data_IF_285880322983
#
_entry.id   IF_285880322983
#
_cell.length_a   1.000
_cell.length_b   1.000
_cell.length_c   1.000
_cell.angle_alpha   90.00
_cell.angle_beta   90.00
_cell.angle_gamma   90.00
#
_symmetry.space_group_name_H-M   'P 1'
#
loop_
_entity.id
_entity.type
_entity.pdbx_description
1 polymer ?
#
# COMPACT_ATOMS: atom_id res chain seq x y z
N UNK A 1 -12.29 -21.65 -5.31
CA UNK A 1 -10.93 -21.35 -4.21
C UNK A 1 -11.04 -21.30 -3.02
N UNK A 2 -10.85 -21.27 -2.20
CA UNK A 2 -11.13 -20.62 -0.75
C UNK A 2 -9.82 -19.62 -0.48
N UNK A 3 -10.22 -18.82 1.01
CA UNK A 3 -8.86 -18.04 0.50
C UNK A 3 -7.82 -18.39 1.16
N UNK A 4 -7.57 -19.52 1.86
CA UNK A 4 -6.26 -19.98 2.43
C UNK A 4 -5.15 -20.52 1.16
N UNK A 5 -6.27 -21.40 0.01
CA UNK A 5 -5.52 -21.37 -1.43
C UNK A 5 -5.21 -20.62 -2.07
N UNK A 6 -5.62 -19.12 -2.34
CA UNK A 6 -5.23 -18.12 -2.86
C UNK A 6 -4.10 -18.00 -2.13
N UNK A 7 -3.95 -17.41 -1.55
CA UNK A 7 -3.56 -17.58 -0.33
C UNK A 7 -1.83 -17.81 -0.80
N UNK A 8 -1.85 -19.24 -0.74
CA UNK A 8 -0.66 -20.10 -0.71
C UNK A 8 -0.15 -19.68 -2.60
N UNK A 9 -1.14 -19.39 -3.59
CA UNK A 9 -0.83 -19.31 -4.55
C UNK A 9 0.02 -17.94 -5.09
N UNK A 10 -0.15 -17.30 -3.91
CA UNK A 10 0.93 -15.62 -3.86
C UNK A 10 1.98 -15.71 -2.98
N UNK A 11 2.37 -17.36 -2.41
CA UNK A 11 3.45 -17.46 -1.13
C UNK A 11 3.08 -16.39 -0.25
N UNK A 12 1.92 -16.63 0.45
CA UNK A 12 1.43 -15.89 1.74
C UNK A 12 0.94 -16.79 2.87
N UNK A 13 1.96 -17.49 3.71
CA UNK A 13 0.96 -17.89 4.69
C UNK A 13 0.77 -17.36 5.96
N UNK A 14 -0.44 -17.41 6.32
CA UNK A 14 -0.93 -16.95 7.71
C UNK A 14 -0.82 -17.99 8.48
N UNK A 15 -0.73 -17.51 10.05
CA UNK A 15 -0.74 -18.41 11.03
C UNK A 15 -2.53 -18.37 11.81
N UNK A 16 -2.44 -19.18 12.69
CA UNK A 16 -3.66 -18.77 13.46
C UNK A 16 -4.16 -17.59 13.72
N UNK A 17 -3.01 -16.57 14.07
CA UNK A 17 -3.05 -15.60 15.05
C UNK A 17 -3.59 -14.35 14.11
N UNK A 18 -3.15 -14.83 12.59
CA UNK A 18 -2.95 -13.67 11.67
C UNK A 18 -4.24 -13.71 11.18
N UNK A 19 -4.83 -14.59 10.91
CA UNK A 19 -5.84 -15.56 10.48
C UNK A 19 -6.89 -14.30 11.91
N UNK A 20 -6.92 -15.00 13.22
CA UNK A 20 -8.10 -14.39 13.65
C UNK A 20 -7.55 -12.44 13.56
N UNK A 21 -6.59 -12.05 13.28
CA UNK A 21 -6.10 -10.55 13.52
C UNK A 21 -7.14 -10.09 12.04
N UNK A 22 -7.14 -10.79 10.89
CA UNK A 22 -7.72 -10.31 9.95
C UNK A 22 -10.06 -10.50 10.14
N UNK A 23 -9.54 -11.76 10.73
CA UNK A 23 -11.31 -11.80 11.06
C UNK A 23 -12.16 -10.59 12.12
N UNK A 24 -10.87 -10.21 13.07
CA UNK A 24 -11.51 -9.13 13.72
C UNK A 24 -11.56 -8.02 12.85
N UNK A 25 -10.39 -7.87 12.04
CA UNK A 25 -10.73 -6.19 11.31
C UNK A 25 -11.69 -6.41 10.20
N UNK A 26 -12.20 -7.57 9.47
CA UNK A 26 -13.48 -7.52 9.05
C UNK A 26 -14.76 -7.57 9.98
N UNK A 27 -14.53 -7.73 11.13
CA UNK A 27 -16.13 -7.23 11.94
C UNK A 27 -16.07 -6.15 12.26
N UNK A 28 -15.02 -5.22 12.96
CA UNK A 28 -14.55 -3.88 12.88
C UNK A 28 -15.12 -3.27 11.28
N UNK A 29 -14.32 -3.46 10.63
CA UNK A 29 -14.80 -2.75 8.99
C UNK A 29 -16.34 -3.07 8.87
N UNK A 30 -16.80 -3.73 9.08
CA UNK A 30 -18.30 -3.64 8.85
C UNK A 30 -19.25 -2.84 9.69
N UNK A 31 -19.18 -3.27 10.91
CA UNK A 31 -19.70 -2.45 12.12
C UNK A 31 -19.19 -1.01 11.41
N UNK A 32 -18.32 -0.31 11.55
CA UNK A 32 -17.92 1.05 11.50
C UNK A 32 -18.44 1.42 10.03
N UNK A 33 -18.50 0.92 9.23
CA UNK A 33 -19.27 0.63 7.86
C UNK A 33 -20.31 1.63 7.60
N UNK A 34 -21.46 0.67 8.87
CA UNK A 34 -22.20 1.01 8.86
C UNK A 34 -23.31 2.76 9.12
N UNK A 35 -21.86 3.62 9.63
CA UNK A 35 -21.85 4.63 10.08
C UNK A 35 -20.80 5.73 9.16
N UNK A 36 -20.10 5.00 8.53
CA UNK A 36 -18.62 5.61 7.69
C UNK A 36 -18.45 5.91 6.49
N UNK A 37 -18.94 4.84 5.64
CA UNK A 37 -19.03 4.62 4.47
C UNK A 37 -17.28 4.57 4.43
N UNK A 38 -17.06 3.38 4.85
CA UNK A 38 -15.24 2.96 4.62
C UNK A 38 -15.22 2.82 3.45
N UNK A 39 -16.33 1.46 2.95
CA UNK A 39 -16.37 1.02 1.79
C UNK A 39 -17.24 0.91 1.32
N UNK A 40 -17.59 0.61 -0.13
CA UNK A 40 -18.84 -0.35 -0.87
C UNK A 40 -18.94 -1.75 -0.44
N UNK A 41 -17.78 -2.99 -0.28
CA UNK A 41 -17.91 -4.12 0.12
C UNK A 41 -18.27 -4.59 1.50
N UNK A 42 -18.44 -5.27 1.57
CA UNK A 42 -18.91 -5.90 3.16
C UNK A 42 -19.11 -6.68 3.35
N UNK A 43 -19.86 -7.34 2.14
CA UNK A 43 -19.91 -9.20 2.06
C UNK A 43 -18.46 -10.01 2.76
N UNK A 44 -18.25 -10.99 3.40
CA UNK A 44 -17.12 -11.71 3.73
C UNK A 44 -16.10 -12.13 2.85
N UNK A 45 -16.38 -12.78 1.97
CA UNK A 45 -15.66 -13.48 0.91
C UNK A 45 -15.34 -12.62 -0.12
N UNK A 46 -15.70 -11.37 -0.31
CA UNK A 46 -15.30 -10.07 -1.50
C UNK A 46 -14.66 -9.26 -0.49
N UNK A 47 -14.61 -8.99 0.53
CA UNK A 47 -13.37 -8.43 1.62
C UNK A 47 -12.13 -9.26 1.25
N UNK A 48 -12.42 -10.48 1.57
CA UNK A 48 -11.10 -11.13 1.90
C UNK A 48 -10.28 -11.47 0.47
N UNK A 49 -11.31 -11.74 -0.22
CA UNK A 49 -10.51 -11.61 -1.67
C UNK A 49 -10.56 -10.15 -2.09
N UNK A 50 -10.91 -9.27 -2.41
CA UNK A 50 -11.13 -7.63 -2.97
C UNK A 50 -10.32 -6.64 -2.54
N UNK A 51 -10.19 -6.93 -1.09
CA UNK A 51 -9.70 -5.99 0.34
C UNK A 51 -8.20 -6.92 0.74
N UNK A 52 -8.25 -8.18 1.10
CA UNK A 52 -6.96 -8.57 2.02
C UNK A 52 -6.22 -9.35 1.12
N UNK A 53 -6.37 -10.49 0.05
CA UNK A 53 -6.04 -10.81 -0.75
C UNK A 53 -5.13 -9.81 -2.06
N UNK A 54 -6.08 -9.17 -2.30
CA UNK A 54 -5.38 -7.69 -2.79
C UNK A 54 -4.11 -6.89 -2.29
N UNK A 55 -4.67 -6.89 -1.31
CA UNK A 55 -3.24 -6.15 -0.59
C UNK A 55 -2.35 -7.01 -0.46
N UNK A 56 -2.57 -8.21 -0.19
CA UNK A 56 -1.49 -9.30 -0.23
C UNK A 56 -0.87 -9.42 -1.49
N UNK A 57 -1.10 -9.39 -2.59
CA UNK A 57 -1.14 -9.88 -3.73
C UNK A 57 0.62 -9.15 -4.17
N UNK A 58 0.71 -7.58 -3.71
CA UNK A 58 1.90 -7.51 -4.01
C UNK A 58 3.49 -8.27 -3.44
N UNK A 59 2.99 -9.43 -2.65
CA UNK A 59 4.27 -10.42 -2.25
C UNK A 59 4.53 -11.30 -3.65
N UNK A 60 3.73 -10.73 -4.44
CA UNK A 60 4.36 -11.73 -5.94
C UNK A 60 5.51 -10.92 -6.60
N UNK A 61 5.28 -9.55 -6.16
CA UNK A 61 6.30 -8.53 -6.67
C UNK A 61 7.78 -9.01 -6.14
N UNK A 62 7.97 -9.26 -4.50
CA UNK A 62 8.90 -9.42 -3.54
C UNK A 62 9.55 -10.53 -4.82
N UNK A 63 8.48 -11.71 -4.63
CA UNK A 63 8.98 -12.90 -5.23
C UNK A 63 9.70 -13.11 -6.26
N UNK A 64 9.42 -12.10 -7.45
CA UNK A 64 9.28 -12.21 -8.33
C UNK A 64 11.10 -11.85 -8.96
N UNK A 65 11.82 -12.76 -9.64
CA UNK A 65 13.44 -13.10 -9.89
C UNK A 65 13.69 -12.11 -10.39
N UNK A 66 13.43 -11.12 -11.15
CA UNK A 66 13.52 -9.74 -11.77
C UNK A 66 13.36 -8.72 -10.63
N UNK A 67 12.94 -8.50 -9.48
CA UNK A 67 12.53 -7.61 -8.51
C UNK A 67 12.98 -7.78 -7.29
N UNK A 68 13.03 -8.93 -7.04
CA UNK A 68 13.58 -9.75 -5.60
C UNK A 68 15.05 -9.17 -4.58
N UNK A 69 15.94 -8.83 -5.89
CA UNK A 69 17.33 -8.66 -5.55
C UNK A 69 16.95 -7.21 -5.49
N UNK A 70 16.09 -6.33 -6.02
CA UNK A 70 15.99 -4.65 -6.20
C UNK A 70 14.97 -3.94 -4.98
N UNK A 71 14.48 -5.15 -4.39
CA UNK A 71 13.61 -4.49 -3.49
C UNK A 71 14.00 -4.85 -2.00
N UNK A 72 13.83 -4.50 -0.72
CA UNK A 72 13.65 -4.52 0.50
C UNK A 72 13.35 -6.12 0.85
N UNK A 73 13.87 -6.92 1.33
CA UNK A 73 13.63 -7.66 1.98
C UNK A 73 12.60 -7.77 3.02
N UNK A 74 11.19 -8.26 3.06
CA UNK A 74 10.47 -8.25 3.39
C UNK A 74 10.00 -8.91 5.25
N UNK A 75 11.25 -9.59 4.98
CA UNK A 75 11.67 -10.53 6.64
C UNK A 75 12.70 -9.58 7.75
N UNK A 76 13.16 -8.26 7.06
CA UNK A 76 13.74 -7.35 7.75
C UNK A 76 12.73 -6.25 8.36
N UNK A 77 13.35 -5.61 9.09
CA UNK A 77 12.37 -4.46 10.24
C UNK A 77 12.79 -3.18 9.11
N UNK A 78 11.97 -3.23 7.84
CA UNK A 78 11.49 -2.02 6.98
C UNK A 78 10.78 -1.17 7.26
N UNK A 79 11.11 0.37 6.85
CA UNK A 79 10.12 1.19 7.12
C UNK A 79 8.57 1.25 5.87
N UNK A 80 7.41 0.96 6.00
CA UNK A 80 6.60 1.19 5.18
C UNK A 80 5.29 2.34 5.20
N UNK A 81 5.08 3.22 4.20
CA UNK A 81 4.38 3.89 4.31
C UNK A 81 2.79 3.65 3.57
N UNK A 82 1.53 4.07 3.88
CA UNK A 82 0.62 3.55 2.93
C UNK A 82 -0.15 5.16 2.87
N UNK A 83 0.11 5.42 1.70
CA UNK A 83 -0.56 6.87 1.42
C UNK A 83 -1.76 7.00 0.70
N UNK A 84 -2.92 7.39 1.43
CA UNK A 84 -4.55 7.51 1.19
C UNK A 84 -5.00 6.24 1.32
N UNK A 85 -4.78 5.75 2.80
CA UNK A 85 -4.17 4.30 3.25
C UNK A 85 -6.39 4.04 3.33
N UNK A 86 -7.21 4.99 3.19
CA UNK A 86 -8.88 4.83 3.49
C UNK A 86 -8.81 3.83 4.54
N UNK A 87 -9.66 2.89 4.49
CA UNK A 87 -10.34 1.85 5.32
C UNK A 87 -8.90 0.85 6.15
N UNK A 88 -7.35 1.41 5.04
CA UNK A 88 -6.34 0.88 5.94
C UNK A 88 -5.69 -0.48 4.87
N UNK A 89 -6.15 0.07 3.44
CA UNK A 89 -5.36 -1.30 2.45
C UNK A 89 -5.06 -0.48 1.72
N UNK A 90 -3.46 -1.08 1.16
CA UNK A 90 -3.14 -2.24 1.77
C UNK A 90 -2.52 -2.34 3.18
N UNK A 91 -2.08 -1.46 3.92
CA UNK A 91 -1.00 -0.98 5.24
C UNK A 91 -1.42 -1.97 6.03
N UNK A 92 -2.65 -2.52 6.59
CA UNK A 92 -3.11 -3.09 7.79
C UNK A 92 -2.93 -4.78 7.23
N UNK A 93 -3.51 -5.20 6.44
CA UNK A 93 -3.24 -6.69 5.50
C UNK A 93 -1.58 -6.95 5.92
N UNK A 94 -0.91 -5.97 5.15
CA UNK A 94 0.61 -6.48 4.80
C UNK A 94 1.23 -6.39 6.26
N UNK A 95 0.70 -5.35 7.52
CA UNK A 95 1.19 -5.62 8.85
C UNK A 95 1.04 -6.78 9.42
N UNK A 96 -0.54 -7.36 9.12
CA UNK A 96 -0.64 -8.67 9.79
C UNK A 96 0.00 -9.70 9.14
N UNK A 97 0.59 -9.64 7.89
CA UNK A 97 1.19 -11.40 7.13
C UNK A 97 2.49 -10.76 7.34
N UNK A 98 3.23 -9.69 7.60
CA UNK A 98 4.47 -9.62 7.80
C UNK A 98 4.64 -8.50 9.01
N UNK A 99 4.85 -9.18 10.14
CA UNK A 99 4.84 -8.64 11.65
C UNK A 99 6.09 -7.48 12.02
N UNK A 100 7.18 -8.36 11.15
CA UNK A 100 8.49 -7.28 11.42
C UNK A 100 8.73 -5.65 10.64
N UNK A 101 7.59 -5.61 9.42
CA UNK A 101 7.74 -4.49 8.87
C UNK A 101 6.97 -3.24 9.96
N UNK A 102 7.42 -1.45 9.81
CA UNK A 102 6.82 -0.74 10.50
C UNK A 102 6.12 -0.16 9.43
N UNK A 103 5.00 0.46 9.83
CA UNK A 103 4.05 0.69 9.01
C UNK A 103 3.40 2.21 9.39
N UNK A 104 3.44 3.09 8.27
CA UNK A 104 2.62 4.27 8.54
C UNK A 104 1.92 4.17 7.98
N UNK A 105 0.08 4.44 8.27
CA UNK A 105 -0.99 4.83 7.38
C UNK A 105 -1.25 5.93 7.35
N UNK A 106 -1.63 6.20 6.26
CA UNK A 106 -1.70 8.43 6.21
C UNK A 106 -3.10 8.27 5.13
N UNK A 107 -4.27 9.34 6.03
CA UNK A 107 -5.20 9.65 5.64
C UNK A 107 -5.28 11.13 5.68
N UNK A 108 -6.07 11.73 5.04
CA UNK A 108 -6.78 12.95 5.15
C UNK A 108 -7.92 12.91 5.97
N UNK A 109 -9.07 12.41 5.95
CA UNK A 109 -10.05 12.45 6.63
C UNK A 109 -9.76 11.72 8.12
N UNK A 110 -9.97 12.30 9.48
CA UNK A 110 -10.24 12.01 10.21
C UNK A 110 -10.85 10.97 10.63
N UNK A 111 -11.98 10.67 10.58
CA UNK A 111 -13.31 9.66 10.28
C UNK A 111 -11.81 8.32 10.25
N UNK A 112 -11.71 8.02 8.71
CA UNK A 112 -10.90 6.62 8.65
C UNK A 112 -9.74 6.53 9.57
N UNK A 113 -8.77 7.83 10.29
CA UNK A 113 -7.68 7.43 11.28
C UNK A 113 -8.24 6.92 12.57
N UNK A 114 -9.95 7.41 12.93
CA UNK A 114 -10.59 7.25 14.32
C UNK A 114 -10.47 5.47 14.17
N UNK A 115 -11.53 5.30 12.98
CA UNK A 115 -11.45 3.43 12.75
C UNK A 115 -10.08 3.12 12.34
N UNK A 116 -8.92 3.11 11.84
CA UNK A 116 -7.45 3.00 11.83
C UNK A 116 -6.68 2.54 13.19
N UNK A 117 -7.15 3.35 14.49
CA UNK A 117 -6.85 3.49 15.49
C UNK A 117 -7.50 2.54 16.10
N UNK A 118 -8.52 1.93 16.30
CA UNK A 118 -9.69 1.06 16.49
C UNK A 118 -9.05 0.21 16.40
N UNK A 119 -9.03 -0.43 14.79
CA UNK A 119 -8.39 -1.95 14.53
C UNK A 119 -6.98 -2.04 15.35
N UNK A 120 -6.24 -0.96 14.91
CA UNK A 120 -4.35 -1.14 16.12
C UNK A 120 -4.59 -1.77 17.30
N UNK A 121 -5.43 -0.75 17.59
CA UNK A 121 -5.78 -1.21 19.27
C UNK A 121 -6.70 -2.82 19.47
N UNK A 122 -7.65 -2.98 18.39
CA UNK A 122 -8.46 -4.32 18.92
C UNK A 122 -7.97 -5.57 18.55
N UNK A 123 -7.00 -5.17 17.29
CA UNK A 123 -6.53 -6.39 16.83
C UNK A 123 -5.01 -6.73 17.58
N UNK A 124 -4.46 -5.32 18.29
CA UNK A 124 -3.23 -5.55 19.12
C UNK A 124 -2.12 -5.99 18.17
N UNK A 125 -2.31 -4.66 17.22
CA UNK A 125 -0.93 -4.87 16.47
C UNK A 125 -0.11 -4.08 16.69
N UNK A 126 1.48 -3.86 16.34
CA UNK A 126 2.46 -3.12 17.09
C UNK A 126 3.31 -2.85 15.92
N UNK A 127 4.13 -1.54 15.78
CA UNK A 127 5.37 -0.74 15.25
C UNK A 127 4.10 -0.51 14.27
N UNK A 128 3.20 -0.40 13.74
CA UNK A 128 2.12 0.55 13.20
C UNK A 128 1.41 1.71 13.75
N UNK A 129 0.94 2.91 13.13
CA UNK A 129 0.96 3.87 13.59
C UNK A 129 -0.36 4.67 12.76
N UNK A 130 -1.53 5.16 12.74
CA UNK A 130 -2.46 6.30 11.63
C UNK A 130 -2.07 7.41 11.83
N UNK A 131 -2.15 8.08 10.68
CA UNK A 131 -1.74 9.58 10.86
C UNK A 131 -2.74 10.43 10.21
N UNK A 132 -3.57 11.33 10.65
CA UNK A 132 -4.15 12.50 9.76
C UNK A 132 -3.33 13.71 9.08
N UNK A 133 -3.30 13.68 7.98
CA UNK A 133 -3.22 14.69 7.45
C UNK A 133 -3.13 14.33 5.88
N UNK A 134 -2.82 15.54 5.01
CA UNK A 134 -2.40 15.35 3.71
C UNK A 134 -0.96 15.30 3.47
N UNK A 135 -1.06 14.33 2.48
CA UNK A 135 0.22 13.78 1.55
C UNK A 135 1.25 14.93 1.40
N UNK A 136 0.51 16.30 1.12
CA UNK A 136 1.39 17.04 0.98
C UNK A 136 2.19 17.63 1.64
N UNK A 137 1.50 18.39 2.76
CA UNK A 137 1.84 18.57 4.04
C UNK A 137 2.99 17.65 4.80
N UNK A 138 2.66 16.26 5.04
CA UNK A 138 3.38 15.75 5.96
C UNK A 138 4.50 15.35 5.32
N UNK A 139 4.73 15.19 3.89
CA UNK A 139 5.63 15.68 2.58
C UNK A 139 6.98 16.15 2.67
N UNK A 140 6.90 17.61 3.75
CA UNK A 140 7.82 18.40 4.17
C UNK A 140 7.96 18.58 5.63
N UNK A 141 7.63 17.76 6.16
CA UNK A 141 8.14 17.62 7.32
C UNK A 141 9.63 16.50 7.56
N UNK A 142 10.76 17.19 8.02
CA UNK A 142 11.63 15.87 8.15
C UNK A 142 11.77 14.25 8.47
N UNK A 143 11.28 14.16 9.36
CA UNK A 143 10.74 12.88 10.36
C UNK A 143 10.13 12.10 9.17
N UNK A 144 9.72 12.77 8.50
CA UNK A 144 8.36 12.14 7.46
C UNK A 144 9.48 11.28 5.86
N UNK A 145 9.85 13.14 5.37
CA UNK A 145 10.54 12.95 4.19
C UNK A 145 11.67 11.95 3.82
N UNK A 146 11.56 11.53 2.84
CA UNK A 146 12.41 10.53 2.48
C UNK A 146 13.01 9.72 3.20
N UNK A 147 12.39 9.30 4.48
CA UNK A 147 12.47 8.16 5.57
C UNK A 147 12.28 6.68 5.80
N UNK A 148 11.29 6.44 4.28
CA UNK A 148 10.90 5.25 4.13
C UNK A 148 11.41 4.61 2.89
N UNK A 149 11.79 2.79 3.51
CA UNK A 149 11.88 2.32 2.08
C UNK A 149 10.87 1.56 1.33
N UNK A 150 9.92 2.00 1.51
CA UNK A 150 8.84 1.49 0.56
C UNK A 150 8.01 2.22 0.94
N UNK A 151 7.28 2.76 0.15
CA UNK A 151 5.50 3.26 -0.17
C UNK A 151 4.78 2.60 -0.72
N UNK A 152 3.56 2.33 -0.50
CA UNK A 152 2.32 1.62 -1.34
C UNK A 152 1.30 2.39 -1.42
N UNK A 153 0.60 2.50 -2.57
CA UNK A 153 -1.07 3.10 -2.72
C UNK A 153 -1.58 2.51 -3.34
N UNK A 154 -2.72 2.63 -2.90
CA UNK A 154 -4.07 2.12 -3.70
C UNK A 154 -5.24 2.74 -4.30
N UNK A 155 -4.51 3.94 -4.33
CA UNK A 155 -5.44 5.17 -5.04
C UNK A 155 -5.91 5.37 -5.99
N UNK A 156 -6.97 5.51 -6.43
CA UNK A 156 -8.01 6.08 -7.68
C UNK A 156 -7.44 6.69 -8.57
N UNK A 157 -6.47 7.97 -7.98
CA UNK A 157 -5.82 9.05 -8.64
C UNK A 157 -4.69 8.44 -9.43
N UNK A 158 -4.57 9.36 -10.91
CA UNK A 158 -3.40 8.61 -11.57
C UNK A 158 -1.89 8.73 -11.50
N UNK A 159 -1.40 7.61 -12.16
CA UNK A 159 0.51 7.61 -11.42
C UNK A 159 0.85 8.57 -11.40
N UNK A 160 1.25 9.69 -12.12
CA UNK A 160 1.63 11.06 -11.74
C UNK A 160 1.59 11.96 -10.56
N UNK A 161 0.08 11.97 -10.30
CA UNK A 161 -0.33 12.53 -9.33
C UNK A 161 0.16 11.40 -7.79
N UNK A 162 0.00 10.61 -7.89
CA UNK A 162 0.30 9.08 -6.66
C UNK A 162 1.52 9.45 -6.37
N UNK A 163 2.56 9.45 -7.85
CA UNK A 163 4.22 9.68 -7.73
C UNK A 163 4.28 11.12 -6.88
N UNK A 164 3.76 12.42 -7.05
CA UNK A 164 3.87 13.75 -6.21
C UNK A 164 3.62 13.30 -4.77
N UNK A 165 2.76 12.67 -4.40
CA UNK A 165 2.01 12.42 -3.07
C UNK A 165 3.07 11.30 -3.01
N UNK A 166 3.33 10.29 -3.21
CA UNK A 166 4.31 9.24 -2.49
C UNK A 166 5.90 9.22 -2.82
N UNK A 167 6.41 9.89 -3.66
CA UNK A 167 7.87 10.01 -3.82
C UNK A 167 8.56 10.60 -3.14
N UNK A 168 8.17 11.73 -2.59
CA UNK A 168 8.62 12.56 -1.27
C UNK A 168 8.85 11.97 -0.57
N UNK A 169 8.10 10.77 0.16
CA UNK A 169 8.47 10.18 1.55
C UNK A 169 9.47 8.68 1.42
N UNK A 170 9.71 8.42 0.06
CA UNK A 170 10.90 7.51 0.01
C UNK A 170 12.20 7.52 0.06
N UNK A 171 12.63 7.28 0.38
CA UNK A 171 14.67 7.21 0.55
C UNK A 171 15.03 7.09 -0.71
N UNK A 172 15.97 7.76 -1.08
CA UNK A 172 17.30 7.16 -2.17
C UNK A 172 17.51 5.84 -2.45
N UNK A 173 17.33 4.97 -3.00
CA UNK A 173 17.37 4.08 -3.07
C UNK A 173 16.22 3.00 -2.96
N UNK A 174 14.96 3.60 -2.05
CA UNK A 174 13.96 3.02 -1.99
C UNK A 174 12.59 2.86 -2.96
N UNK A 175 11.89 1.95 -2.97
CA UNK A 175 10.58 1.91 -3.74
C UNK A 175 8.81 2.45 -3.35
N UNK A 176 8.28 2.82 -4.45
CA UNK A 176 7.07 3.19 -4.29
C UNK A 176 6.02 2.17 -5.38
N UNK A 177 5.40 1.33 -4.76
CA UNK A 177 4.36 0.32 -5.49
C UNK A 177 3.27 0.65 -5.59
N UNK A 178 3.10 0.97 -6.58
CA UNK A 178 1.62 1.91 -6.83
C UNK A 178 0.23 0.60 -7.66
N UNK A 179 -0.55 0.56 -6.93
CA UNK A 179 -1.82 -0.58 -7.27
C UNK A 179 -2.67 0.04 -8.00
N UNK A 180 -2.77 -1.21 -8.69
CA UNK A 180 -3.37 -0.38 -9.92
C UNK A 180 -4.11 -1.87 -11.20
N UNK A 181 -5.46 -1.27 -11.65
CA UNK A 181 -6.30 -2.12 -12.32
C UNK A 181 -6.44 -1.75 -13.66
N UNK A 182 -6.67 -2.86 -14.37
CA UNK A 182 -6.71 -2.91 -15.71
C UNK A 182 -5.32 -2.30 -16.63
N UNK A 183 -5.39 -2.11 -17.66
CA UNK A 183 -4.24 -1.47 -18.59
C UNK A 183 -3.95 -0.09 -17.77
N UNK A 184 -2.54 0.41 -17.68
CA UNK A 184 -2.29 0.99 -17.32
C UNK A 184 -0.60 1.72 -18.33
N UNK A 185 -0.01 1.58 -19.63
CA UNK A 185 0.28 1.59 -20.74
C UNK A 185 0.64 3.11 -20.88
N UNK A 186 -0.47 3.71 -20.53
CA UNK A 186 -0.81 5.39 -21.11
C UNK A 186 -0.60 5.78 -20.00
N UNK A 187 -1.44 5.30 -18.86
CA UNK A 187 -1.03 6.20 -17.67
C UNK A 187 0.95 6.32 -17.30
N UNK A 188 1.45 4.74 -17.83
CA UNK A 188 3.07 4.90 -17.41
C UNK A 188 3.86 6.23 -18.22
N UNK A 189 3.68 6.27 -19.53
CA UNK A 189 3.35 7.26 -20.59
C UNK A 189 3.66 8.51 -19.75
N UNK A 190 2.35 8.89 -19.21
CA UNK A 190 1.98 10.56 -19.36
C UNK A 190 3.00 10.53 -17.47
N UNK A 191 3.00 9.70 -16.89
CA UNK A 191 3.61 9.70 -15.16
C UNK A 191 5.46 10.10 -15.50
N UNK A 192 6.01 9.69 -17.09
CA UNK A 192 7.25 9.64 -17.09
C UNK A 192 7.92 11.09 -16.89
N UNK A 193 7.33 12.23 -17.23
CA UNK A 193 7.94 12.96 -16.67
C UNK A 193 7.96 13.66 -15.39
N UNK A 194 6.68 12.93 -14.51
CA UNK A 194 6.62 13.87 -13.17
C UNK A 194 7.42 12.88 -12.33
N UNK A 195 8.06 11.54 -13.00
CA UNK A 195 8.73 10.29 -12.28
C UNK A 195 10.06 11.14 -12.19
N UNK A 196 10.48 11.53 -13.47
CA UNK A 196 11.79 12.03 -13.33
C UNK A 196 12.25 13.12 -12.78
N UNK A 197 10.79 14.35 -12.62
CA UNK A 197 11.33 15.21 -11.91
C UNK A 197 11.43 15.21 -10.71
N UNK A 198 10.84 13.62 -10.19
CA UNK A 198 10.79 13.98 -8.45
C UNK A 198 11.92 12.87 -7.91
N UNK A 199 12.96 12.64 -9.27
CA UNK A 199 14.07 11.39 -8.90
C UNK A 199 13.89 10.39 -9.08
N UNK A 200 13.12 9.62 -9.42
CA UNK A 200 12.45 8.47 -9.80
C UNK A 200 12.31 7.74 -11.14
N UNK A 201 12.21 6.96 -11.57
CA UNK A 201 11.61 5.97 -12.53
C UNK A 201 11.22 4.58 -12.83
N UNK A 202 10.17 4.01 -13.17
CA UNK A 202 9.69 3.19 -13.45
C UNK A 202 10.61 1.88 -13.58
N UNK A 203 10.82 0.96 -12.90
CA UNK A 203 11.79 -0.20 -12.95
C UNK A 203 10.72 -1.53 -13.91
N UNK A 204 9.60 -1.70 -13.13
CA UNK A 204 9.02 -2.28 -14.02
C UNK A 204 7.36 -2.60 -13.51
N UNK A 205 6.72 -3.58 -14.09
CA UNK A 205 5.35 -3.40 -14.37
C UNK A 205 4.87 -5.18 -13.80
N UNK A 206 4.26 -5.61 -12.62
CA UNK A 206 3.84 -6.77 -12.95
C UNK A 206 2.23 -6.86 -12.73
N UNK A 207 2.03 -7.57 -13.61
CA UNK A 207 0.78 -7.68 -14.26
C UNK A 207 0.22 -9.46 -13.50
N UNK A 208 -0.90 -9.60 -12.77
CA UNK A 208 -1.64 -10.39 -12.61
C UNK A 208 -3.02 -10.32 -12.42
N UNK A 209 -3.31 -11.67 -12.31
CA UNK A 209 -4.65 -11.96 -11.97
C UNK A 209 -4.49 -12.77 -10.54
N UNK A 210 -6.21 -12.04 -10.11
CA UNK A 210 -5.95 -12.43 -8.13
C UNK A 210 -6.08 -13.71 -8.37
N UNK A 211 -5.78 -14.76 -7.29
CA UNK A 211 -6.18 -16.11 -7.51
C UNK A 211 -7.92 -16.42 -7.31
N UNK A 212 -8.26 -17.48 -7.83
CA UNK A 212 -9.77 -17.94 -7.60
C UNK A 212 -10.18 -16.46 -8.82
N UNK A 213 -10.32 -15.86 -9.31
CA UNK A 213 -11.26 -14.63 -9.82
C UNK A 213 -10.63 -13.86 -11.03
N UNK A 214 -11.57 -13.05 -12.01
CA UNK A 214 -11.26 -12.50 -12.95
C UNK A 214 -10.91 -10.97 -12.92
N UNK A 215 -10.16 -10.78 -11.74
CA UNK A 215 -10.02 -9.69 -11.28
C UNK A 215 -8.40 -9.49 -11.63
N UNK A 216 -8.09 -8.92 -12.47
CA UNK A 216 -6.93 -8.01 -13.06
C UNK A 216 -6.20 -6.85 -11.92
N UNK A 217 -4.84 -7.10 -11.71
CA UNK A 217 -3.76 -6.30 -10.88
C UNK A 217 -2.75 -5.89 -12.04
N UNK A 218 -2.14 -4.80 -11.56
CA UNK A 218 -1.36 -3.88 -12.08
C UNK A 218 0.22 -3.39 -11.21
N UNK A 219 0.41 -4.18 -10.14
CA UNK A 219 1.69 -3.46 -9.65
C UNK A 219 2.96 -2.81 -10.12
N UNK A 220 2.76 -1.30 -10.90
CA UNK A 220 3.87 -0.31 -11.08
C UNK A 220 5.12 -0.28 -9.96
N UNK A 221 6.23 -0.67 -10.27
CA UNK A 221 7.18 -0.51 -9.52
C UNK A 221 8.34 0.60 -9.79
N UNK A 222 8.33 1.71 -8.82
CA UNK A 222 8.80 2.71 -8.90
C UNK A 222 10.20 2.99 -7.91
N UNK A 223 11.23 3.06 -8.48
CA UNK A 223 12.94 2.65 -7.65
C UNK A 223 12.86 4.48 -7.56
N UNK A 224 13.08 4.76 -6.18
CA UNK A 224 13.72 6.25 -5.80
C UNK A 224 15.21 6.64 -6.20
N UNK A 225 15.75 7.36 -7.26
CA UNK A 225 17.07 7.61 -7.48
C UNK A 225 18.03 8.46 -7.39
N UNK A 226 16.81 9.70 -6.86
CA UNK A 226 17.82 11.07 -6.32
C UNK A 226 16.39 11.57 -5.26
N UNK A 227 17.25 12.94 -4.63
CA UNK A 227 16.88 13.11 -3.49
C UNK A 227 15.65 14.36 -4.56
N UNK A 228 13.97 14.48 -4.28
CA UNK A 228 13.15 15.37 -4.45
C UNK A 228 13.70 16.75 -4.23
N UNK A 229 13.70 17.74 -5.30
CA UNK A 229 13.84 19.12 -4.83
C UNK A 229 12.83 19.48 -4.01
N UNK A 230 13.17 19.68 -2.85
CA UNK A 230 12.44 20.71 -1.84
C UNK A 230 11.61 21.91 -2.28
N UNK A 231 11.89 22.27 -3.79
CA UNK A 231 11.08 23.78 -4.19
C UNK A 231 9.82 22.62 -5.15
N UNK A 232 9.95 21.82 -5.67
CA UNK A 232 9.00 21.12 -6.54
C UNK A 232 7.49 21.42 -5.10
N UNK A 233 6.85 21.89 -5.51
CA UNK A 233 5.46 22.47 -4.83
C UNK A 233 4.65 20.63 -5.01
N UNK A 234 4.34 20.05 -4.37
CA UNK A 234 3.53 18.70 -4.39
C UNK A 234 2.09 18.57 -5.20
N UNK A 235 2.48 20.01 -5.89
CA UNK A 235 0.72 20.16 -6.88
C UNK A 235 1.15 20.24 -7.75
N UNK A 236 0.82 19.61 -8.66
CA UNK A 236 1.31 20.41 -10.62
C UNK A 236 2.68 20.20 -11.24
N UNK A 237 3.11 18.88 -11.08
CA UNK A 237 4.11 18.96 -11.90
C UNK A 237 3.57 18.16 -13.31
#
# INVERSE_FOLDING_TARGET
MNFTDALNEINVELDDSMEEALQKYYELLVEWNKVMNLTAITEKDDVYVKHFLDSLAVKTVFDDKEYAKMLPDTNTAIKVIDIGTGAGFPGIPLKIAFPSVKVTLLDSLNKRIKFLNEVISTVGLNDIEAIHGRAEDYAREPDYRESYDLCVSRAVANLSTLAEYCLPYVKTGGYFISYKSGDIDDELKTATHALKLLGAKTIGVKKLTLPGTDIERSFVIIKKMAHTDKKLSLIHI
#
